data_IF_822035868420
#
_entry.id   IF_822035868420
#
_cell.length_a   1.000
_cell.length_b   1.000
_cell.length_c   1.000
_cell.angle_alpha   90.00
_cell.angle_beta   90.00
_cell.angle_gamma   90.00
#
_symmetry.space_group_name_H-M   'P 1'
#
loop_
_entity.id
_entity.type
_entity.pdbx_description
1 polymer ?
#
# COMPACT_ATOMS: atom_id res chain seq x y z
N UNK A 1 -18.66 -26.99 9.47
CA UNK A 1 -18.19 -26.14 10.39
C UNK A 1 -17.68 -24.91 10.03
N UNK A 2 -19.04 -24.32 9.50
CA UNK A 2 -17.88 -22.41 8.35
C UNK A 2 -18.40 -21.81 9.49
N UNK A 3 -17.19 -21.31 10.17
CA UNK A 3 -17.32 -20.21 10.86
C UNK A 3 -17.49 -18.80 10.12
N UNK A 4 -18.42 -18.38 10.60
CA UNK A 4 -19.47 -16.81 9.81
C UNK A 4 -17.52 -15.85 10.41
N UNK A 5 -17.67 -15.24 9.34
CA UNK A 5 -16.82 -13.68 10.18
C UNK A 5 -17.84 -12.94 11.30
N UNK A 6 -17.24 -12.53 12.47
CA UNK A 6 -17.64 -12.01 13.21
C UNK A 6 -18.43 -11.01 13.01
N UNK A 7 -18.45 -9.84 11.66
CA UNK A 7 -18.84 -8.65 11.62
C UNK A 7 -19.84 -8.60 10.72
N UNK A 8 -20.77 -9.46 10.02
CA UNK A 8 -21.65 -9.75 9.23
C UNK A 8 -23.10 -8.60 10.03
N UNK A 9 -22.86 -8.30 11.08
CA UNK A 9 -23.46 -7.12 11.53
C UNK A 9 -23.15 -6.11 12.35
N UNK A 10 -21.57 -5.80 12.54
CA UNK A 10 -21.19 -4.71 12.81
C UNK A 10 -21.33 -3.27 12.48
N UNK A 11 -21.68 -2.18 12.74
CA UNK A 11 -21.39 -0.84 12.20
C UNK A 11 -20.10 -0.12 12.54
N UNK A 12 -19.06 -0.12 11.64
CA UNK A 12 -17.62 0.38 11.97
C UNK A 12 -17.73 1.75 12.48
N UNK A 13 -17.89 2.25 13.36
CA UNK A 13 -17.56 4.16 12.96
C UNK A 13 -16.34 4.55 13.69
N UNK A 14 -15.09 3.75 13.68
CA UNK A 14 -13.78 4.12 14.37
C UNK A 14 -12.86 4.53 13.52
N UNK A 15 -13.42 4.84 12.00
CA UNK A 15 -12.77 5.71 11.10
C UNK A 15 -11.68 6.23 10.83
N UNK A 16 -11.77 7.09 12.17
CA UNK A 16 -10.61 8.14 12.60
C UNK A 16 -9.73 7.72 13.85
N UNK A 17 -9.87 6.49 14.02
CA UNK A 17 -8.48 5.48 14.47
C UNK A 17 -7.59 4.59 13.23
N UNK A 18 -8.49 3.97 12.55
CA UNK A 18 -7.95 3.21 11.22
C UNK A 18 -9.22 3.16 10.07
N UNK A 19 -8.87 2.67 9.08
CA UNK A 19 -10.05 2.05 8.02
C UNK A 19 -9.60 0.81 7.64
N UNK A 20 -10.96 0.22 7.71
CA UNK A 20 -10.47 -1.40 7.12
C UNK A 20 -9.78 -1.18 5.32
N UNK A 21 -8.98 -2.29 5.25
CA UNK A 21 -8.42 -2.16 3.54
C UNK A 21 -9.74 -2.54 2.42
N UNK A 22 -9.75 -1.28 1.95
CA UNK A 22 -10.29 -1.36 0.33
C UNK A 22 -9.76 -3.16 -0.25
N UNK A 23 -10.70 -3.81 -0.87
CA UNK A 23 -10.28 -4.86 -1.59
C UNK A 23 -9.87 -4.45 -2.95
N UNK A 24 -9.89 -3.05 -3.53
CA UNK A 24 -8.84 -3.20 -4.85
C UNK A 24 -7.49 -2.93 -4.52
N UNK A 25 -7.25 -1.74 -2.87
CA UNK A 25 -6.08 -1.64 -2.32
C UNK A 25 -5.08 -3.02 -2.34
N UNK A 26 -5.84 -4.09 -1.64
CA UNK A 26 -5.38 -5.23 -1.64
C UNK A 26 -4.97 -5.89 -3.18
N UNK A 27 -5.88 -6.06 -3.95
CA UNK A 27 -6.06 -6.26 -5.17
C UNK A 27 -4.52 -5.29 -5.85
N UNK A 28 -4.12 -4.30 -5.67
CA UNK A 28 -3.23 -3.43 -6.19
C UNK A 28 -1.81 -3.82 -5.21
N UNK A 29 -1.53 -4.26 -3.89
CA UNK A 29 -0.69 -4.98 -3.10
C UNK A 29 -0.57 -6.02 -3.59
N UNK A 30 -1.27 -7.05 -3.49
CA UNK A 30 -1.17 -8.24 -3.90
C UNK A 30 -0.09 -8.96 -4.73
N UNK A 31 0.44 -8.11 -5.82
CA UNK A 31 1.67 -8.98 -6.91
C UNK A 31 2.66 -8.64 -5.99
N UNK A 32 3.00 -7.49 -5.10
CA UNK A 32 4.49 -7.08 -4.36
C UNK A 32 4.69 -8.38 -2.98
N UNK A 33 3.99 -8.86 -2.45
CA UNK A 33 3.68 -9.82 -1.52
C UNK A 33 4.33 -11.31 -2.36
N UNK A 34 3.12 -11.86 -3.56
CA UNK A 34 3.67 -12.77 -4.05
C UNK A 34 5.08 -12.60 -5.13
N UNK A 35 4.71 -11.68 -6.30
CA UNK A 35 5.97 -12.16 -7.27
C UNK A 35 6.99 -11.14 -7.35
N UNK A 36 6.75 -9.84 -6.85
CA UNK A 36 7.69 -9.12 -7.33
C UNK A 36 8.04 -8.39 -5.44
N UNK A 37 7.90 -9.16 -4.66
CA UNK A 37 8.90 -8.99 -3.31
C UNK A 37 10.21 -8.68 -3.12
N UNK A 38 10.80 -8.31 -4.54
CA UNK A 38 12.46 -7.52 -4.11
C UNK A 38 12.91 -6.47 -3.40
N UNK A 39 13.78 -6.47 -2.93
CA UNK A 39 14.46 -5.37 -2.29
C UNK A 39 14.47 -4.39 -3.29
N UNK A 40 13.81 -3.12 -3.24
CA UNK A 40 14.01 -1.78 -4.10
C UNK A 40 16.01 -1.29 -4.27
N UNK A 41 16.44 -1.60 -2.99
CA UNK A 41 17.86 -1.28 -2.95
C UNK A 41 18.79 -2.29 -3.55
N UNK A 42 18.28 -3.32 -4.46
CA UNK A 42 18.95 -4.21 -5.10
C UNK A 42 18.89 -4.08 -6.20
N UNK A 43 19.91 -4.67 -7.16
CA UNK A 43 20.18 -4.25 -8.56
C UNK A 43 19.72 -5.45 -9.40
N UNK A 44 19.34 -6.81 -8.45
CA UNK A 44 18.42 -7.71 -9.71
C UNK A 44 17.54 -7.48 -10.06
N UNK A 45 16.71 -8.47 -11.19
CA UNK A 45 15.65 -8.31 -11.58
C UNK A 45 14.34 -7.74 -10.34
N UNK A 46 14.13 -8.36 -9.61
CA UNK A 46 13.11 -8.09 -9.02
C UNK A 46 12.78 -7.05 -7.83
N UNK A 47 14.29 -6.65 -7.55
CA UNK A 47 14.74 -5.45 -7.09
C UNK A 47 14.49 -4.30 -8.02
N UNK A 48 14.73 -4.22 -9.25
CA UNK A 48 14.19 -3.05 -10.20
C UNK A 48 13.16 -3.01 -10.09
N UNK A 49 12.33 -4.22 -10.35
CA UNK A 49 11.00 -4.06 -10.35
C UNK A 49 9.78 -3.01 -9.22
N UNK A 50 10.53 -3.95 -7.85
CA UNK A 50 10.24 -3.12 -6.73
C UNK A 50 10.45 -1.91 -6.73
N UNK A 51 11.86 -1.38 -7.42
CA UNK A 51 11.98 -0.09 -7.17
C UNK A 51 11.09 0.75 -8.14
N UNK A 52 10.64 0.26 -9.49
CA UNK A 52 9.37 1.19 -10.39
C UNK A 52 8.44 1.49 -9.59
N UNK A 53 8.05 0.33 -8.58
CA UNK A 53 6.92 0.57 -7.98
C UNK A 53 6.91 1.41 -7.02
N UNK A 54 7.91 1.57 -6.46
CA UNK A 54 8.03 2.90 -5.21
C UNK A 54 8.43 4.14 -6.09
N UNK A 55 8.65 3.88 -6.83
CA UNK A 55 8.64 5.85 -7.91
C UNK A 55 7.54 5.99 -8.50
N UNK A 56 6.60 4.93 -9.08
CA UNK A 56 5.60 5.54 -9.72
C UNK A 56 4.73 5.66 -8.44
N UNK A 57 4.48 4.93 -7.26
CA UNK A 57 3.59 5.37 -5.74
C UNK A 57 4.20 6.35 -5.77
N UNK A 58 5.11 6.95 -5.19
CA UNK A 58 6.12 8.41 -5.22
C UNK A 58 5.40 9.89 -5.85
N UNK A 59 5.18 9.34 -7.11
CA UNK A 59 4.96 9.98 -8.62
C UNK A 59 3.04 10.32 -8.02
N UNK A 60 2.38 9.62 -7.79
CA UNK A 60 0.77 9.09 -7.62
C UNK A 60 0.39 9.84 -5.92
N UNK A 61 1.85 9.73 -4.99
CA UNK A 61 1.30 10.50 -3.83
C UNK A 61 1.63 12.10 -3.86
N UNK A 62 2.61 12.41 -4.59
CA UNK A 62 3.44 13.86 -4.96
C UNK A 62 2.31 14.68 -6.01
N UNK A 63 1.16 13.93 -7.03
CA UNK A 63 -0.02 14.56 -7.58
C UNK A 63 -0.85 14.38 -6.99
N UNK A 64 -1.33 13.79 -5.94
CA UNK A 64 -2.50 13.78 -5.41
C UNK A 64 -2.47 15.37 -4.20
N UNK A 65 -1.25 15.45 -3.91
CA UNK A 65 -1.10 16.71 -3.13
C UNK A 65 -0.45 18.01 -3.42
N UNK A 66 0.19 17.71 -4.98
CA UNK A 66 0.41 18.68 -5.57
C UNK A 66 2.09 19.07 -5.26
N UNK A 67 2.61 17.68 -4.85
CA UNK A 67 4.09 18.39 -4.84
C UNK A 67 4.85 17.79 -6.20
N UNK A 68 6.41 17.35 -5.93
CA UNK A 68 7.03 17.37 -6.58
C UNK A 68 7.72 15.73 -6.17
N UNK A 69 8.08 14.72 -7.29
CA UNK A 69 8.05 13.37 -6.78
C UNK A 69 9.15 13.67 -5.40
N UNK A 70 10.13 14.81 -6.06
CA UNK A 70 11.43 14.42 -5.10
C UNK A 70 11.32 15.22 -3.58
N UNK A 71 10.29 15.56 -2.97
CA UNK A 71 9.63 16.41 -1.88
C UNK A 71 8.51 14.94 -1.01
N UNK A 72 8.39 13.72 -1.74
CA UNK A 72 7.27 12.81 -1.21
C UNK A 72 8.57 12.17 -0.04
N UNK A 73 9.07 11.81 0.98
CA UNK A 73 9.30 10.50 2.12
C UNK A 73 8.14 9.72 2.39
N UNK A 74 8.39 8.57 2.24
CA UNK A 74 7.91 7.60 2.79
C UNK A 74 8.23 7.25 4.37
N UNK A 75 7.25 7.76 5.40
CA UNK A 75 7.37 6.88 6.92
C UNK A 75 6.33 5.61 6.72
N UNK A 76 6.83 5.23 8.40
CA UNK A 76 5.93 3.98 8.78
C UNK A 76 4.29 4.70 9.14
N UNK A 77 4.22 6.24 9.18
CA UNK A 77 3.13 6.39 9.52
C UNK A 77 3.08 8.18 10.34
N UNK A 78 2.46 8.88 10.27
CA UNK A 78 2.28 10.81 10.74
C UNK A 78 1.74 10.27 12.18
N UNK A 79 3.07 10.51 12.98
CA UNK A 79 2.70 10.30 14.21
C UNK A 79 2.67 12.04 14.79
#
# INVERSE_FOLDING_TARGET
>A
MTRHPPYKKLVYQDHSATSPLDPEVWGAMEPYFKDYFGSPSTLYLLGRQAKKAMENARKQVASLIGAKPEEVYFTSGGR
#
